data_IF_729214007758
#
_entry.id   IF_729214007758
#
_cell.length_a   1.000
_cell.length_b   1.000
_cell.length_c   1.000
_cell.angle_alpha   90.00
_cell.angle_beta   90.00
_cell.angle_gamma   90.00
#
_symmetry.space_group_name_H-M   'P 1'
#
loop_
_entity.id
_entity.type
_entity.pdbx_description
1 polymer ?
#
# COMPACT_ATOMS: atom_id res chain seq x y z
N UNK A 1 1.18 17.71 4.01
CA UNK A 1 0.49 16.28 4.59
C UNK A 1 1.89 15.67 5.09
N UNK A 2 1.93 14.68 5.42
CA UNK A 2 3.31 13.92 5.78
C UNK A 2 3.31 12.44 5.29
N UNK A 3 3.98 12.20 4.26
CA UNK A 3 3.78 10.41 3.75
C UNK A 3 4.75 9.82 5.04
N UNK A 4 4.70 8.81 4.94
CA UNK A 4 5.26 7.06 5.81
C UNK A 4 5.48 6.33 5.38
N UNK A 5 7.29 6.12 4.12
CA UNK A 5 6.73 4.98 3.63
C UNK A 5 7.63 3.83 3.74
N UNK A 6 8.50 4.09 4.59
CA UNK A 6 9.56 3.03 5.21
C UNK A 6 9.24 2.90 7.16
N UNK A 7 9.62 1.93 7.33
CA UNK A 7 9.32 1.52 8.79
C UNK A 7 10.59 2.71 9.88
N UNK A 8 11.35 3.00 9.52
CA UNK A 8 12.57 3.83 10.30
C UNK A 8 11.71 5.67 10.42
N UNK A 9 10.70 6.11 10.10
CA UNK A 9 9.87 7.16 9.30
C UNK A 9 8.47 6.49 9.91
N UNK A 10 8.04 5.21 10.27
CA UNK A 10 7.06 5.09 11.22
C UNK A 10 7.67 4.93 12.76
N UNK A 11 8.77 4.06 12.99
CA UNK A 11 9.36 4.71 14.49
C UNK A 11 9.53 5.42 14.54
N UNK A 12 10.07 6.46 13.93
CA UNK A 12 10.18 7.96 14.36
C UNK A 12 8.92 8.69 14.34
N UNK A 13 7.71 8.95 14.00
CA UNK A 13 6.67 9.33 13.86
C UNK A 13 5.98 8.70 15.53
N UNK A 14 6.09 7.32 15.67
CA UNK A 14 5.55 6.94 16.83
C UNK A 14 6.20 7.25 18.18
N UNK A 15 7.34 7.19 17.97
CA UNK A 15 8.77 7.38 19.23
C UNK A 15 7.87 9.51 19.72
N UNK A 16 7.64 10.19 18.56
CA UNK A 16 7.43 11.57 18.94
C UNK A 16 5.78 11.91 19.32
N UNK A 17 6.28 12.71 20.57
CA UNK A 17 4.71 13.49 21.12
C UNK A 17 3.32 13.91 20.02
N UNK A 18 4.07 14.27 18.59
CA UNK A 18 3.02 14.95 17.91
C UNK A 18 1.94 14.10 17.17
N UNK A 19 0.98 14.39 17.02
CA UNK A 19 -0.29 13.78 16.86
C UNK A 19 -0.14 12.95 15.01
N UNK A 20 -0.89 11.92 15.26
CA UNK A 20 -0.87 11.00 13.93
C UNK A 20 -1.49 11.34 12.90
N UNK A 21 -2.85 12.61 13.24
CA UNK A 21 -3.61 13.06 12.80
C UNK A 21 -3.04 13.37 11.36
N UNK A 22 -3.91 13.02 10.18
CA UNK A 22 -4.05 13.59 8.70
C UNK A 22 -2.43 12.58 8.01
N UNK A 23 -1.71 12.07 9.04
CA UNK A 23 -0.27 11.55 8.73
C UNK A 23 -0.79 10.34 7.21
N UNK A 24 -0.48 9.94 6.50
CA UNK A 24 -0.50 8.79 5.26
C UNK A 24 0.62 7.85 5.71
N UNK A 25 -0.19 6.69 6.10
CA UNK A 25 1.35 5.37 5.77
C UNK A 25 0.92 4.86 5.07
N UNK A 26 1.41 4.36 3.70
CA UNK A 26 2.03 4.04 2.83
C UNK A 26 2.60 2.66 2.68
N UNK A 27 2.05 1.42 2.23
CA UNK A 27 2.82 0.19 1.97
C UNK A 27 3.67 -0.12 3.09
N UNK A 28 3.13 -0.20 4.36
CA UNK A 28 4.04 -0.23 4.96
C UNK A 28 3.50 -1.78 6.09
N UNK A 29 4.86 -2.53 6.58
CA UNK A 29 4.52 -3.84 7.25
C UNK A 29 3.74 -3.22 8.86
N UNK A 30 2.92 -3.05 9.19
CA UNK A 30 2.47 -3.05 11.08
C UNK A 30 2.68 -3.86 11.71
N UNK A 31 3.11 -4.75 11.05
CA UNK A 31 3.41 -6.36 12.42
C UNK A 31 4.32 -5.95 13.23
N UNK A 32 4.22 -6.29 14.48
CA UNK A 32 4.97 -6.04 15.21
C UNK A 32 5.25 -4.14 15.81
N UNK A 33 4.41 -3.70 15.18
CA UNK A 33 3.95 -2.04 15.45
C UNK A 33 2.72 -1.76 15.84
N UNK A 34 1.96 -2.99 16.28
CA UNK A 34 0.21 -3.03 16.48
C UNK A 34 0.28 -2.10 17.74
N UNK A 35 1.41 -2.72 18.98
CA UNK A 35 0.76 -1.71 20.51
C UNK A 35 1.14 -0.40 20.53
N UNK A 36 1.93 0.71 20.25
CA UNK A 36 2.18 1.82 20.25
C UNK A 36 0.91 2.40 18.89
N UNK A 37 0.50 1.98 17.89
CA UNK A 37 -0.17 2.32 17.32
C UNK A 37 -1.88 1.93 18.37
N UNK A 38 -2.03 1.23 18.34
CA UNK A 38 -3.29 1.06 19.83
C UNK A 38 -3.35 1.88 20.81
N UNK A 39 -1.92 2.89 21.21
CA UNK A 39 -2.12 3.07 22.22
C UNK A 39 -2.63 4.70 22.18
N UNK A 40 -2.91 5.06 20.60
CA UNK A 40 -3.12 6.36 20.08
C UNK A 40 -4.68 6.32 20.13
N UNK A 41 -5.03 7.37 20.04
CA UNK A 41 -6.62 8.22 19.90
C UNK A 41 -6.59 9.47 18.69
N UNK A 42 -5.14 9.93 18.67
CA UNK A 42 -5.30 11.52 17.48
C UNK A 42 -5.16 10.65 16.19
N UNK A 43 -6.07 10.11 16.18
CA UNK A 43 -6.46 9.16 14.65
C UNK A 43 -6.88 9.60 13.61
N UNK A 44 -7.46 10.88 13.58
CA UNK A 44 -8.50 11.65 12.97
C UNK A 44 -8.21 11.70 11.51
N UNK A 45 -8.56 11.20 10.47
CA UNK A 45 -8.20 11.86 9.04
C UNK A 45 -6.71 10.81 8.91
N UNK A 46 -6.23 10.22 9.91
CA UNK A 46 -5.04 9.20 9.26
C UNK A 46 -5.17 8.32 8.31
N UNK A 47 -4.65 8.08 6.97
CA UNK A 47 -4.80 7.64 6.24
C UNK A 47 -3.63 6.17 5.95
N UNK A 48 -4.33 4.63 5.87
CA UNK A 48 -3.64 4.11 6.20
C UNK A 48 -3.87 3.44 4.58
N UNK A 49 -2.58 3.32 3.45
CA UNK A 49 -2.70 2.80 1.91
C UNK A 49 -1.95 1.37 2.20
N UNK A 50 -2.40 0.68 1.93
CA UNK A 50 -1.90 -1.02 1.84
C UNK A 50 -1.24 -1.44 2.87
N UNK A 51 -0.14 -2.43 2.34
CA UNK A 51 0.78 -2.35 3.85
C UNK A 51 0.22 -3.69 4.46
N UNK A 52 0.49 -4.36 5.27
CA UNK A 52 -0.15 -5.30 6.05
C UNK A 52 -0.46 -4.77 7.58
N UNK A 53 -1.87 -5.04 7.87
CA UNK A 53 -2.40 -4.67 8.74
C UNK A 53 -3.20 -5.87 9.38
N UNK A 54 -3.58 -6.09 11.14
CA UNK A 54 -3.75 -6.61 11.36
C UNK A 54 -5.49 -6.36 11.45
N UNK A 55 -6.12 -7.44 11.62
CA UNK A 55 -7.78 -6.88 11.38
C UNK A 55 -8.19 -5.83 12.60
N UNK A 56 -7.50 -5.85 14.25
CA UNK A 56 -8.03 -5.48 15.40
C UNK A 56 -7.20 -4.03 15.03
N UNK A 57 -6.21 -3.90 14.33
CA UNK A 57 -5.73 -2.40 14.43
C UNK A 57 -6.09 -1.74 13.10
N UNK A 58 -6.92 -2.71 12.52
CA UNK A 58 -7.68 -2.21 11.16
C UNK A 58 -8.83 -1.36 11.73
N UNK A 59 -9.56 -2.15 12.79
CA UNK A 59 -10.44 -1.83 13.15
C UNK A 59 -10.26 -0.42 14.34
N UNK A 60 -9.44 -0.61 15.34
CA UNK A 60 -8.93 0.51 15.96
C UNK A 60 -9.13 1.85 14.92
N UNK A 61 -8.40 1.86 14.04
CA UNK A 61 -7.56 2.73 13.06
C UNK A 61 -9.28 3.71 12.65
N UNK A 62 -9.99 2.55 12.28
CA UNK A 62 -11.30 3.24 11.90
C UNK A 62 -12.31 3.70 12.88
N UNK A 63 -12.33 3.21 14.17
CA UNK A 63 -12.79 3.58 15.27
C UNK A 63 -12.62 5.13 15.49
N UNK A 64 -11.31 5.41 15.09
CA UNK A 64 -10.84 6.83 16.07
C UNK A 64 -10.61 7.73 14.74
N UNK A 65 -11.38 7.46 13.37
CA UNK A 65 -11.41 8.22 12.34
C UNK A 65 -10.84 8.29 11.25
N UNK A 66 -9.47 6.89 11.37
CA UNK A 66 -8.70 7.02 9.80
C UNK A 66 -8.87 6.29 9.07
N UNK A 67 -8.93 6.33 7.66
CA UNK A 67 -9.47 5.78 6.88
C UNK A 67 -8.22 4.83 6.11
N UNK A 68 -8.31 3.49 6.35
CA UNK A 68 -7.92 2.18 6.01
C UNK A 68 -8.09 1.25 4.50
N UNK A 69 -6.95 1.22 3.70
CA UNK A 69 -7.18 0.83 1.85
C UNK A 69 -6.21 0.06 2.28
N UNK A 70 -7.49 -1.25 1.66
CA UNK A 70 -6.75 -2.41 2.31
C UNK A 70 -6.05 -3.20 0.83
N UNK A 71 -5.21 -4.06 1.15
CA UNK A 71 -4.44 -4.35 -0.04
C UNK A 71 -5.42 -5.40 -0.48
N UNK A 72 -6.03 -5.67 -2.13
CA UNK A 72 -6.33 -6.57 -2.96
C UNK A 72 -5.76 -7.76 -3.33
N UNK A 73 -5.56 -8.96 -2.33
CA UNK A 73 -4.89 -10.36 -2.83
C UNK A 73 -5.43 -11.01 -4.22
N UNK A 74 -6.25 -10.21 -5.29
CA UNK A 74 -7.08 -10.45 -6.12
C UNK A 74 -6.09 -9.58 -7.24
N UNK A 75 -5.60 -8.40 -6.82
CA UNK A 75 -4.80 -7.84 -8.40
C UNK A 75 -3.34 -8.34 -7.87
N UNK A 76 -2.98 -8.28 -9.08
CA UNK A 76 -1.58 -8.75 -9.57
C UNK A 76 -0.57 -7.71 -9.56
N UNK A 77 -0.75 -6.46 -9.01
CA UNK A 77 -0.23 -5.24 -8.68
C UNK A 77 0.19 -5.15 -6.84
N UNK A 78 0.68 -4.48 -6.80
CA UNK A 78 1.14 -3.76 -5.05
C UNK A 78 0.61 -2.26 -5.81
N UNK A 79 -0.44 -1.71 -5.47
CA UNK A 79 -1.00 -0.01 -6.09
C UNK A 79 -0.27 0.79 -5.11
N UNK A 80 0.14 0.48 -3.76
CA UNK A 80 0.51 1.49 -3.05
C UNK A 80 2.13 1.88 -2.69
N UNK A 81 3.02 0.81 -3.53
CA UNK A 81 4.46 0.99 -4.01
C UNK A 81 5.06 2.43 -3.61
N UNK A 82 5.87 2.29 -2.67
CA UNK A 82 7.21 4.01 -2.68
C UNK A 82 8.34 3.79 -3.69
N UNK A 83 8.65 2.63 -4.32
CA UNK A 83 9.44 2.54 -5.39
C UNK A 83 9.34 1.57 -6.35
N UNK A 84 9.94 2.05 -7.68
CA UNK A 84 10.14 1.20 -8.95
C UNK A 84 10.43 -0.19 -8.90
N UNK A 85 9.51 -1.05 -9.74
CA UNK A 85 9.81 -2.20 -10.03
C UNK A 85 11.17 -2.60 -10.33
N UNK A 86 11.94 -3.49 -9.63
CA UNK A 86 13.23 -4.12 -10.08
C UNK A 86 13.02 -5.40 -10.96
N UNK A 87 14.02 -5.53 -12.10
CA UNK A 87 13.45 -6.31 -13.51
C UNK A 87 13.66 -7.66 -12.43
N UNK A 88 14.53 -8.23 -11.48
CA UNK A 88 14.48 -9.30 -10.58
C UNK A 88 12.86 -9.93 -10.50
N UNK A 89 12.51 -8.49 -9.99
CA UNK A 89 10.72 -8.54 -9.32
C UNK A 89 9.57 -8.66 -10.51
N UNK A 90 10.29 -8.06 -11.22
CA UNK A 90 8.91 -8.75 -13.08
C UNK A 90 9.15 -9.29 -13.33
N UNK A 91 10.00 -10.45 -13.45
CA UNK A 91 10.08 -11.60 -14.06
C UNK A 91 10.28 -12.66 -13.29
N UNK A 92 10.14 -12.38 -11.51
CA UNK A 92 9.97 -13.13 -10.64
C UNK A 92 9.38 -14.56 -11.04
N UNK A 93 9.72 -15.91 -11.00
CA UNK A 93 9.23 -17.28 -11.38
C UNK A 93 9.86 -17.76 -12.66
N UNK A 94 9.68 -16.75 -13.52
CA UNK A 94 10.18 -17.04 -15.36
C UNK A 94 10.95 -18.04 -15.26
N UNK A 95 12.02 -18.85 -14.38
CA UNK A 95 12.98 -20.15 -14.95
C UNK A 95 11.70 -20.92 -14.83
N UNK A 96 11.11 -21.27 -13.33
CA UNK A 96 10.12 -22.11 -13.34
C UNK A 96 8.86 -22.32 -13.64
N UNK A 97 8.22 -21.34 -13.95
CA UNK A 97 6.96 -21.48 -14.71
C UNK A 97 6.54 -20.54 -16.06
N UNK A 98 7.48 -20.04 -16.90
CA UNK A 98 7.74 -19.39 -17.93
C UNK A 98 6.65 -17.97 -17.61
N UNK A 99 7.11 -17.49 -18.45
CA UNK A 99 6.69 -15.62 -18.90
C UNK A 99 5.28 -15.48 -18.50
N UNK A 100 3.90 -16.19 -18.53
CA UNK A 100 3.41 -15.93 -18.56
C UNK A 100 2.48 -16.17 -17.02
N UNK A 101 3.51 -16.92 -16.06
CA UNK A 101 3.20 -16.56 -14.81
C UNK A 101 3.79 -15.91 -13.82
N UNK A 102 4.84 -15.15 -14.89
CA UNK A 102 5.34 -13.36 -13.83
C UNK A 102 4.78 -12.46 -13.62
N UNK A 103 4.96 -11.58 -12.28
CA UNK A 103 4.64 -10.38 -12.43
C UNK A 103 4.42 -9.27 -13.23
N UNK A 104 4.80 -9.38 -13.85
CA UNK A 104 4.82 -8.42 -15.47
C UNK A 104 3.44 -9.17 -16.52
N UNK A 105 4.25 -10.23 -16.78
CA UNK A 105 2.63 -10.74 -17.88
C UNK A 105 1.15 -10.73 -17.04
N UNK A 106 1.25 -10.90 -15.47
CA UNK A 106 0.05 -10.92 -14.69
C UNK A 106 -0.68 -9.29 -14.68
N UNK A 107 0.45 -8.35 -14.44
CA UNK A 107 0.41 -6.90 -14.27
C UNK A 107 -0.38 -6.40 -15.82
N UNK A 108 0.12 -7.00 -16.77
CA UNK A 108 0.18 -6.35 -17.99
C UNK A 108 -1.65 -7.16 -18.63
N UNK A 109 -1.87 -8.47 -18.07
CA UNK A 109 -2.95 -8.88 -18.55
C UNK A 109 -4.57 -8.34 -18.17
N UNK A 110 -4.22 -7.68 -16.60
CA UNK A 110 -5.23 -7.40 -15.33
C UNK A 110 -4.97 -5.87 -15.89
N UNK A 111 -3.98 -5.34 -16.82
CA UNK A 111 -4.13 -3.72 -16.92
C UNK A 111 -5.30 -4.16 -18.51
N UNK A 112 -5.56 -5.08 -19.49
CA UNK A 112 -5.72 -5.24 -20.32
C UNK A 112 -7.26 -5.87 -20.63
N UNK A 113 -7.56 -6.37 -19.37
CA UNK A 113 -8.80 -7.13 -18.95
C UNK A 113 -10.07 -5.83 -19.23
N UNK A 114 -10.92 -6.12 -19.86
CA UNK A 114 -11.74 -4.93 -20.57
C UNK A 114 -13.11 -5.26 -19.47
N UNK A 115 -13.66 -5.68 -18.47
CA UNK A 115 -14.46 -6.36 -17.84
C UNK A 115 -14.09 -5.54 -16.43
N UNK A 116 -13.08 -5.84 -16.09
CA UNK A 116 -12.45 -4.89 -14.83
C UNK A 116 -12.59 -2.94 -15.14
N UNK A 117 -12.63 -2.82 -16.40
CA UNK A 117 -13.14 -1.24 -16.34
C UNK A 117 -14.62 -1.03 -15.89
N UNK A 118 -15.52 -1.80 -15.66
CA UNK A 118 -16.62 -1.56 -15.06
C UNK A 118 -16.64 -1.70 -13.52
N UNK A 119 -15.44 -1.80 -13.24
CA UNK A 119 -15.40 -2.07 -11.80
C UNK A 119 -14.62 -0.46 -10.98
N UNK A 120 -15.15 0.32 -10.29
CA UNK A 120 -15.06 1.58 -9.71
C UNK A 120 -13.50 1.08 -8.77
N UNK A 121 -13.72 0.20 -8.24
CA UNK A 121 -12.96 0.03 -7.46
C UNK A 121 -11.50 -0.77 -7.62
N UNK A 122 -11.46 -1.45 -8.80
CA UNK A 122 -10.06 -1.69 -9.65
C UNK A 122 -9.51 -0.48 -10.58
N UNK A 123 -10.60 0.38 -10.68
CA UNK A 123 -10.48 1.61 -11.34
C UNK A 123 -9.69 2.24 -10.42
N UNK A 124 -9.68 2.58 -8.89
CA UNK A 124 -9.69 3.26 -8.13
C UNK A 124 -7.79 2.64 -8.14
N UNK A 125 -7.59 1.50 -7.87
CA UNK A 125 -6.19 0.56 -7.40
C UNK A 125 -5.54 0.70 -9.03
N UNK A 126 -5.85 1.05 -10.06
CA UNK A 126 -4.92 1.54 -10.69
C UNK A 126 -4.60 2.50 -11.12
N UNK A 127 -5.51 3.93 -10.75
CA UNK A 127 -5.68 4.98 -10.53
C UNK A 127 -3.93 5.65 -9.30
N UNK A 128 -4.69 4.56 -8.53
CA UNK A 128 -3.51 4.78 -7.19
C UNK A 128 -2.51 4.34 -7.80
N UNK A 129 -1.83 3.13 -8.82
CA UNK A 129 -0.93 2.29 -8.70
C UNK A 129 -0.25 3.18 -9.63
N UNK A 130 -0.92 3.94 -10.59
CA UNK A 130 -0.09 4.77 -11.47
C UNK A 130 0.47 6.36 -11.07
N UNK A 131 -0.38 6.56 -9.76
CA UNK A 131 0.36 7.82 -10.08
C UNK A 131 1.24 7.43 -8.79
N UNK A 132 1.62 6.19 -8.27
CA UNK A 132 2.52 5.81 -7.21
C UNK A 132 3.70 5.14 -8.24
N UNK A 133 3.71 4.95 -9.41
CA UNK A 133 4.90 4.83 -10.08
C UNK A 133 5.28 5.99 -10.96
N UNK A 134 4.57 6.96 -10.56
CA UNK A 134 4.91 8.16 -11.80
C UNK A 134 5.38 9.09 -10.34
N UNK A 135 5.26 9.38 -9.48
CA UNK A 135 6.03 9.57 -8.72
C UNK A 135 6.98 8.91 -7.79
N UNK A 136 7.52 7.56 -7.69
CA UNK A 136 8.42 7.38 -7.98
C UNK A 136 9.62 6.93 -8.75
N UNK A 137 8.98 7.18 -9.97
CA UNK A 137 9.84 7.81 -11.23
C UNK A 137 10.67 9.42 -11.14
N UNK A 138 9.66 10.44 -10.11
CA UNK A 138 10.34 11.60 -9.90
C UNK A 138 11.35 11.67 -8.89
N UNK A 139 11.54 10.45 -8.03
CA UNK A 139 12.70 10.60 -7.25
C UNK A 139 14.05 10.13 -7.22
N UNK A 140 13.89 9.59 -8.64
CA UNK A 140 14.78 8.79 -9.66
C UNK A 140 16.11 9.92 -9.93
#
# INVERSE_FOLDING_TARGET
MQEIEDLAGLDAVLASPGPLTGLRFQDLDLTGHEAPVLARTDLEGLVVLGGRVSADLAQHLRQHGALVFPTDPGVPVNPYRATLYQPHELYAGLSENGYDATPDALAYHWSRDGDSHHDAFVTLLRAIHDDSMSDALSEV
#
